data_IF_372857792454
#
_entry.id   IF_372857792454
#
_cell.length_a   1.000
_cell.length_b   1.000
_cell.length_c   1.000
_cell.angle_alpha   90.00
_cell.angle_beta   90.00
_cell.angle_gamma   90.00
#
_symmetry.space_group_name_H-M   'P 1'
#
loop_
_entity.id
_entity.type
_entity.pdbx_description
1 polymer ?
#
# COMPACT_ATOMS: atom_id res chain seq x y z
N UNK A 1 -19.83 -45.37 0.98
CA UNK A 1 -20.59 -44.23 1.09
C UNK A 1 -20.51 -43.36 2.16
N UNK A 2 -19.55 -43.69 3.59
CA UNK A 2 -19.24 -42.93 4.28
C UNK A 2 -18.03 -41.52 4.14
N UNK A 3 -17.36 -41.98 3.28
CA UNK A 3 -16.24 -40.99 2.77
C UNK A 3 -16.83 -40.38 1.98
N UNK A 4 -17.76 -40.59 0.86
CA UNK A 4 -18.56 -39.44 0.01
C UNK A 4 -19.36 -38.48 1.33
N UNK A 5 -20.23 -38.68 1.77
CA UNK A 5 -20.73 -37.99 2.86
C UNK A 5 -19.55 -37.37 3.73
N UNK A 6 -18.52 -37.61 4.48
CA UNK A 6 -17.54 -36.69 4.59
C UNK A 6 -16.87 -35.75 4.04
N UNK A 7 -16.90 -36.38 2.80
CA UNK A 7 -16.20 -35.27 1.47
C UNK A 7 -17.27 -34.09 1.44
N UNK A 8 -18.41 -34.71 0.91
CA UNK A 8 -19.56 -33.22 0.62
C UNK A 8 -19.73 -32.80 1.94
N UNK A 9 -19.90 -33.02 3.07
CA UNK A 9 -20.05 -32.18 4.40
C UNK A 9 -18.92 -31.22 4.34
N UNK A 10 -17.24 -32.01 4.28
CA UNK A 10 -16.55 -30.63 4.08
C UNK A 10 -16.39 -29.69 3.01
N UNK A 11 -16.94 -30.23 2.32
CA UNK A 11 -16.65 -29.24 0.64
C UNK A 11 -17.94 -28.00 1.01
N UNK A 12 -19.19 -28.09 1.57
CA UNK A 12 -20.07 -27.51 1.98
C UNK A 12 -19.77 -26.62 3.31
N UNK A 13 -18.43 -26.68 3.66
CA UNK A 13 -17.96 -26.39 4.92
C UNK A 13 -17.27 -25.33 4.13
N UNK A 14 -16.40 -25.88 3.68
CA UNK A 14 -15.46 -24.87 2.99
C UNK A 14 -15.85 -23.86 2.04
N UNK A 15 -16.96 -24.13 1.34
CA UNK A 15 -17.90 -23.28 0.14
C UNK A 15 -17.96 -22.56 1.53
N UNK A 16 -18.69 -22.51 2.64
CA UNK A 16 -19.52 -21.59 3.47
C UNK A 16 -18.49 -20.66 3.68
N UNK A 17 -17.36 -21.38 4.17
CA UNK A 17 -16.07 -20.24 4.34
C UNK A 17 -15.11 -19.40 3.31
N UNK A 18 -15.04 -20.13 2.61
CA UNK A 18 -14.88 -19.15 1.47
C UNK A 18 -16.09 -17.91 0.67
N UNK A 19 -17.26 -18.37 1.03
CA UNK A 19 -18.53 -17.44 1.11
C UNK A 19 -17.96 -15.93 2.07
N UNK A 20 -17.68 -15.98 3.16
CA UNK A 20 -17.83 -15.41 4.60
C UNK A 20 -16.46 -14.89 3.91
N UNK A 21 -15.30 -15.56 3.57
CA UNK A 21 -14.08 -14.86 3.16
C UNK A 21 -13.82 -13.72 2.14
N UNK A 22 -14.90 -14.35 1.28
CA UNK A 22 -15.36 -12.94 -0.09
C UNK A 22 -16.08 -11.78 0.55
N UNK A 23 -17.01 -12.22 1.51
CA UNK A 23 -17.33 -10.97 1.91
C UNK A 23 -16.63 -10.58 2.85
N UNK A 24 -15.50 -10.96 3.75
CA UNK A 24 -14.87 -9.78 4.25
C UNK A 24 -13.33 -8.99 3.73
N UNK A 25 -13.41 -9.81 2.59
CA UNK A 25 -12.42 -8.96 1.93
C UNK A 25 -13.26 -7.90 0.41
N UNK A 26 -14.40 -8.11 0.78
CA UNK A 26 -15.64 -7.14 -0.73
C UNK A 26 -15.68 -5.74 0.32
N UNK A 27 -15.90 -6.06 1.91
CA UNK A 27 -15.90 -5.21 3.18
C UNK A 27 -14.48 -4.31 3.22
N UNK A 28 -13.74 -4.91 2.75
CA UNK A 28 -12.15 -4.18 3.21
C UNK A 28 -11.91 -2.99 2.11
N UNK A 29 -12.04 -3.94 0.52
CA UNK A 29 -11.96 -3.48 -0.49
C UNK A 29 -12.86 -2.24 -0.77
N UNK A 30 -13.85 -2.05 -0.19
CA UNK A 30 -15.41 -1.21 -0.23
C UNK A 30 -15.30 0.02 0.72
N UNK A 31 -14.05 -0.23 1.17
CA UNK A 31 -13.75 0.78 2.70
C UNK A 31 -12.58 1.45 1.66
N UNK A 32 -11.18 0.94 1.62
CA UNK A 32 -10.44 1.02 0.05
C UNK A 32 -10.88 1.86 -0.46
N UNK A 33 -11.48 1.25 -2.00
CA UNK A 33 -12.17 2.29 -3.16
C UNK A 33 -12.89 3.25 -2.50
N UNK A 34 -13.57 3.49 -1.15
CA UNK A 34 -14.58 4.92 -0.90
C UNK A 34 -13.56 6.10 -0.71
N UNK A 35 -11.90 5.44 0.34
CA UNK A 35 -11.24 6.32 0.55
C UNK A 35 -10.40 7.07 -0.83
N UNK A 36 -10.01 5.95 -1.27
CA UNK A 36 -9.36 6.47 -3.49
C UNK A 36 -10.60 7.30 -3.89
N UNK A 37 -11.58 7.06 -3.63
CA UNK A 37 -12.56 8.48 -4.47
C UNK A 37 -12.70 9.47 -4.03
N UNK A 38 -12.12 9.53 -2.08
CA UNK A 38 -12.58 10.74 -1.40
C UNK A 38 -11.91 11.94 -2.66
N UNK A 39 -12.04 13.45 -2.26
CA UNK A 39 -11.39 14.04 -2.84
C UNK A 39 -10.01 14.47 -1.93
N UNK A 40 -8.82 14.70 -3.16
CA UNK A 40 -7.39 14.58 -2.43
C UNK A 40 -6.90 15.99 -1.34
N UNK A 41 -6.26 14.88 -0.05
CA UNK A 41 -6.38 16.42 0.85
C UNK A 41 -4.65 16.87 1.21
N UNK A 42 -4.96 18.65 1.05
CA UNK A 42 -3.50 18.79 0.88
C UNK A 42 -2.76 18.55 1.88
N UNK A 43 -1.56 18.08 2.19
CA UNK A 43 -0.92 18.01 3.12
C UNK A 43 -0.25 19.42 3.53
N UNK A 44 -0.30 19.70 4.98
CA UNK A 44 0.06 21.23 5.39
C UNK A 44 1.05 20.60 6.48
N UNK A 45 1.63 21.29 7.34
CA UNK A 45 2.04 21.15 8.61
C UNK A 45 1.54 20.38 9.68
N UNK A 46 0.36 20.96 9.52
CA UNK A 46 -1.11 20.56 10.73
C UNK A 46 -1.11 19.07 10.77
N UNK A 47 -0.89 18.21 9.48
CA UNK A 47 -1.13 17.12 9.38
C UNK A 47 -1.13 16.12 10.30
N UNK A 48 -1.54 16.22 11.48
CA UNK A 48 -1.32 15.39 12.73
C UNK A 48 -1.40 14.04 12.70
N UNK A 49 -2.23 13.36 12.05
CA UNK A 49 -2.85 12.03 11.99
C UNK A 49 -2.67 11.40 10.92
N UNK A 50 -1.14 10.87 10.54
CA UNK A 50 -1.18 10.28 9.29
C UNK A 50 -2.28 8.80 9.02
N UNK A 51 -2.56 8.21 10.23
CA UNK A 51 -3.83 7.26 10.07
C UNK A 51 -4.49 7.27 9.68
N UNK A 52 -5.34 8.61 9.50
CA UNK A 52 -6.34 9.18 8.93
C UNK A 52 -6.68 9.15 7.87
N UNK A 53 -5.30 9.28 7.09
CA UNK A 53 -5.07 9.86 5.61
C UNK A 53 -4.28 8.18 4.45
N UNK A 54 -4.83 7.27 5.69
CA UNK A 54 -4.42 5.67 5.01
C UNK A 54 -5.56 5.51 3.60
N UNK A 55 -5.20 4.47 2.72
CA UNK A 55 -5.89 5.23 1.59
C UNK A 55 -6.34 6.18 0.99
N UNK A 56 -5.99 7.15 1.25
CA UNK A 56 -6.42 8.62 0.79
C UNK A 56 -5.44 9.27 -0.46
N UNK A 57 -6.11 9.85 -1.43
CA UNK A 57 -5.18 10.22 -1.87
C UNK A 57 -4.74 11.98 -1.37
N UNK A 58 -3.14 12.29 -1.61
CA UNK A 58 -3.12 13.36 -0.45
C UNK A 58 -2.12 13.79 -2.35
N UNK A 59 -2.05 15.39 -1.91
CA UNK A 59 -1.23 16.42 -2.60
C UNK A 59 -0.74 17.46 -1.45
N UNK A 60 0.87 17.23 -1.93
CA UNK A 60 1.81 17.82 -1.45
C UNK A 60 2.59 18.72 -2.45
N UNK A 61 3.11 19.73 -2.03
CA UNK A 61 3.68 20.92 -2.81
C UNK A 61 5.36 21.27 -1.64
N UNK A 62 6.19 21.07 -2.78
CA UNK A 62 7.54 21.71 -1.97
C UNK A 62 8.96 21.57 -2.98
N UNK A 63 9.87 20.81 -2.47
CA UNK A 63 11.30 20.49 -2.99
C UNK A 63 11.81 19.26 -2.85
N UNK A 64 12.06 18.28 -3.58
CA UNK A 64 13.08 17.42 -3.13
C UNK A 64 13.99 17.61 -2.95
N UNK A 65 14.86 17.18 -1.95
CA UNK A 65 16.25 17.11 -1.72
C UNK A 65 16.65 15.94 -1.72
N UNK A 66 17.52 16.01 -2.97
CA UNK A 66 18.52 14.97 -4.06
C UNK A 66 19.67 14.79 -2.90
N UNK A 67 20.09 15.75 -1.78
CA UNK A 67 21.13 15.71 -1.20
C UNK A 67 20.86 14.68 -0.20
N UNK A 68 19.86 14.03 0.20
CA UNK A 68 19.51 13.16 1.41
C UNK A 68 18.43 11.97 0.28
N UNK A 69 18.87 11.22 -0.46
CA UNK A 69 18.29 9.95 -1.26
C UNK A 69 18.65 9.39 -0.10
N UNK A 70 17.65 8.26 -0.45
CA UNK A 70 17.97 6.60 0.73
C UNK A 70 17.80 5.76 -0.32
N UNK A 71 18.92 5.26 -0.86
CA UNK A 71 18.88 3.21 -1.19
C UNK A 71 18.81 2.60 -0.45
N UNK A 72 16.59 2.05 -0.49
CA UNK A 72 16.84 0.66 0.51
C UNK A 72 17.20 -0.82 -0.76
N UNK A 73 18.42 -1.14 -0.22
CA UNK A 73 19.12 -2.31 -0.29
C UNK A 73 18.36 -3.85 -0.64
N UNK A 74 18.28 -4.73 -1.18
CA UNK A 74 17.84 -5.92 -1.01
C UNK A 74 16.58 -5.95 -1.49
N UNK A 75 16.07 -5.12 -2.28
CA UNK A 75 14.40 -5.20 -2.86
C UNK A 75 14.45 -5.69 -4.02
N UNK A 76 13.32 -6.86 -4.02
CA UNK A 76 12.85 -7.71 -5.13
C UNK A 76 11.62 -7.59 -5.85
N UNK A 77 11.97 -6.99 -7.17
CA UNK A 77 10.42 -7.03 -7.70
C UNK A 77 10.46 -7.72 -8.84
N UNK A 78 8.78 -8.94 -8.36
CA UNK A 78 8.56 -9.62 -9.40
C UNK A 78 9.75 -10.70 -9.92
N UNK A 79 10.64 -11.06 -9.11
CA UNK A 79 12.12 -11.53 -9.03
C UNK A 79 13.80 -11.21 -9.11
N UNK A 80 13.53 -9.69 -10.07
CA UNK A 80 14.52 -9.20 -10.40
C UNK A 80 15.07 -8.31 -8.97
N UNK A 81 16.14 -8.44 -8.63
CA UNK A 81 17.05 -7.88 -7.52
C UNK A 81 17.12 -6.87 -7.94
N UNK A 82 17.58 -5.63 -7.13
CA UNK A 82 17.81 -4.50 -7.05
C UNK A 82 17.63 -3.37 -5.94
N UNK A 83 16.97 -2.12 -6.38
CA UNK A 83 17.20 -1.05 -5.36
C UNK A 83 16.10 -0.34 -5.43
N UNK A 84 15.37 0.18 -4.25
CA UNK A 84 14.41 1.24 -4.51
C UNK A 84 15.16 2.67 -3.84
N UNK A 85 14.68 3.31 -4.58
CA UNK A 85 15.04 4.94 -4.25
C UNK A 85 13.91 6.10 -3.45
N UNK A 86 14.16 6.36 -2.40
CA UNK A 86 13.34 7.12 -1.84
C UNK A 86 14.35 8.51 -1.57
N UNK A 87 13.10 9.62 -1.89
CA UNK A 87 13.86 10.86 -1.79
C UNK A 87 12.83 11.85 -1.05
N UNK A 88 13.16 12.34 0.16
CA UNK A 88 12.64 13.29 0.82
C UNK A 88 11.70 14.67 -0.17
N UNK A 89 10.82 14.90 0.43
CA UNK A 89 9.88 15.87 -0.11
C UNK A 89 10.16 17.03 0.88
N UNK A 90 10.43 18.08 1.17
CA UNK A 90 10.47 19.20 1.85
C UNK A 90 9.14 19.85 1.45
N UNK A 91 7.72 20.25 2.19
CA UNK A 91 6.50 20.93 2.44
C UNK A 91 6.99 21.96 2.16
N UNK A 92 6.30 22.91 1.30
CA UNK A 92 6.58 24.38 1.35
C UNK A 92 5.92 24.52 2.71
N UNK A 93 4.75 24.61 3.11
CA UNK A 93 4.71 24.70 4.05
C UNK A 93 5.47 24.58 5.76
N UNK A 94 6.54 23.66 5.32
CA UNK A 94 7.57 23.53 6.28
C UNK A 94 7.00 22.35 7.05
N UNK A 95 7.51 21.97 8.32
CA UNK A 95 7.69 20.45 8.92
C UNK A 95 8.20 19.75 8.40
N UNK A 96 7.61 18.40 8.84
CA UNK A 96 8.60 17.31 8.74
C UNK A 96 8.56 17.11 6.83
N UNK A 97 9.93 16.38 6.75
CA UNK A 97 9.54 16.10 5.28
C UNK A 97 9.05 14.38 4.68
N UNK A 98 8.14 15.12 3.53
CA UNK A 98 7.46 13.88 3.43
C UNK A 98 8.43 12.76 2.33
N UNK A 99 8.53 11.27 2.96
CA UNK A 99 9.49 10.19 2.21
C UNK A 99 8.42 9.87 0.37
N UNK A 100 8.93 10.40 -0.57
CA UNK A 100 8.24 10.05 -1.51
C UNK A 100 9.31 8.97 -2.49
N UNK A 101 8.71 7.66 -2.36
CA UNK A 101 9.05 6.66 -3.44
C UNK A 101 9.29 6.97 -4.83
N UNK A 102 10.52 6.78 -5.20
CA UNK A 102 10.67 7.52 -6.83
C UNK A 102 10.84 5.86 -7.50
N UNK A 103 10.87 4.93 -6.93
CA UNK A 103 10.63 3.59 -7.74
C UNK A 103 11.73 2.50 -7.72
N UNK A 104 11.72 1.60 -8.08
CA UNK A 104 12.76 0.69 -8.07
C UNK A 104 13.32 0.37 -9.45
N UNK A 105 14.98 0.48 -8.97
CA UNK A 105 15.87 0.20 -10.20
C UNK A 105 16.61 -1.22 -10.23
N UNK A 106 16.47 -2.18 -11.09
CA UNK A 106 16.75 -3.14 -10.99
C UNK A 106 18.52 -3.36 -10.97
N UNK A 107 19.52 -3.96 -10.71
CA UNK A 107 20.76 -4.66 -10.48
C UNK A 107 21.14 -4.64 -12.03
N UNK A 108 22.18 -3.76 -12.71
CA UNK A 108 22.96 -4.01 -13.60
C UNK A 108 23.37 -5.28 -13.99
N UNK A 109 22.93 -6.38 -13.15
CA UNK A 109 23.52 -7.86 -13.60
C UNK A 109 22.39 -9.06 -13.14
N UNK A 110 21.26 -8.75 -12.94
CA UNK A 110 19.72 -8.81 -12.84
C UNK A 110 19.42 -9.33 -14.36
#
# INVERSE_FOLDING_TARGET
MALLLLSAAGFTRLGVWQLSRRHERQAANLMIEAARRAPPVALTRETADVAMLAERHVVARGRYDGGRDIVVRGDVLQGVPGVRVVTPLLLDAGGPAVLVDRGFLPAPDA
#
